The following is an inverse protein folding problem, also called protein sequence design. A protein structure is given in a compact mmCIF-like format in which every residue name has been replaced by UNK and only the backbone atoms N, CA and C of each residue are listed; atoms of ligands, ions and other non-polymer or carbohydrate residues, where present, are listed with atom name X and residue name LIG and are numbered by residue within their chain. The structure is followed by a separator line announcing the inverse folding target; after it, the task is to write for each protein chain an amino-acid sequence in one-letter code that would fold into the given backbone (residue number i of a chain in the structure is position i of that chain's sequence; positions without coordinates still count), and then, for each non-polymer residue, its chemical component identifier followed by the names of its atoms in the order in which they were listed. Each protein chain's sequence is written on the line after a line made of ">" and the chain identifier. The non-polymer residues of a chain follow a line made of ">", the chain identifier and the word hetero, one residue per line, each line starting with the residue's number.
data_IF_722495155689
#
_entry.id   IF_722495155689
#
_cell.length_a   1.000
_cell.length_b   1.000
_cell.length_c   1.000
_cell.angle_alpha   90.00
_cell.angle_beta   90.00
_cell.angle_gamma   90.00
#
_symmetry.space_group_name_H-M   'P 1'
#
loop_
_entity.id
_entity.type
_entity.pdbx_description
1 polymer ?
#
# COMPACT_ATOMS: atom_id res chain seq x y z
N UNK A 1 -5.43 -30.84 23.67
CA UNK A 1 -6.73 -31.35 23.40
C UNK A 1 -7.88 -30.87 22.70
N UNK A 2 -7.90 -30.48 21.88
CA UNK A 2 -9.44 -30.28 21.29
C UNK A 2 -9.04 -30.54 19.95
N UNK A 3 -10.07 -31.32 19.03
CA UNK A 3 -10.44 -31.79 18.11
C UNK A 3 -11.05 -30.60 17.22
N UNK A 4 -10.63 -30.34 15.68
CA UNK A 4 -11.41 -29.71 14.62
C UNK A 4 -10.94 -30.05 13.20
N UNK A 5 -12.21 -30.79 12.62
CA UNK A 5 -12.11 -31.34 11.29
C UNK A 5 -12.96 -30.23 10.53
N UNK A 6 -12.35 -29.51 9.52
CA UNK A 6 -13.21 -28.64 8.55
C UNK A 6 -12.15 -28.01 7.50
N UNK A 7 -12.21 -27.93 6.34
CA UNK A 7 -11.14 -27.48 5.29
C UNK A 7 -9.72 -27.36 5.48
N UNK A 8 -9.00 -27.23 4.40
CA UNK A 8 -7.69 -27.88 4.32
C UNK A 8 -7.08 -25.72 4.21
N UNK A 9 -6.67 -25.48 5.33
CA UNK A 9 -5.93 -24.62 5.69
C UNK A 9 -5.13 -24.57 7.11
N UNK A 10 -3.86 -24.80 6.63
CA UNK A 10 -2.56 -24.82 7.43
C UNK A 10 -2.57 -23.21 7.99
N UNK A 11 -2.97 -22.70 9.20
CA UNK A 11 -2.20 -21.66 9.67
C UNK A 11 -1.16 -21.61 10.47
N UNK A 12 0.46 -21.00 9.10
CA UNK A 12 1.43 -20.87 10.09
C UNK A 12 1.64 -19.71 10.59
N UNK A 13 1.84 -19.79 11.88
CA UNK A 13 2.39 -18.60 12.82
C UNK A 13 3.87 -18.41 13.27
N UNK A 14 4.58 -17.71 12.49
CA UNK A 14 5.79 -17.61 13.07
C UNK A 14 6.38 -16.28 14.02
N UNK A 15 7.04 -16.82 14.86
CA UNK A 15 7.34 -15.21 15.56
C UNK A 15 9.05 -15.36 15.50
N UNK A 16 9.17 -13.97 14.81
CA UNK A 16 10.66 -14.02 15.13
C UNK A 16 10.92 -12.88 15.97
N UNK A 17 12.60 -13.66 16.71
CA UNK A 17 13.58 -12.57 17.41
C UNK A 17 13.72 -10.87 17.15
N UNK A 18 13.41 -9.98 17.90
CA UNK A 18 13.82 -8.79 17.67
C UNK A 18 14.98 -8.50 16.82
N UNK A 19 15.30 -8.28 15.71
CA UNK A 19 16.57 -7.86 15.17
C UNK A 19 16.11 -7.56 13.69
N UNK A 20 17.37 -6.57 12.93
CA UNK A 20 17.01 -6.64 11.95
C UNK A 20 17.58 -8.08 11.25
N UNK A 21 16.96 -8.45 10.27
CA UNK A 21 16.64 -9.35 9.19
C UNK A 21 17.46 -8.40 8.35
N UNK A 22 18.35 -9.47 7.32
CA UNK A 22 18.44 -9.31 5.71
C UNK A 22 17.30 -9.28 5.11
N UNK A 23 17.17 -10.02 4.98
CA UNK A 23 15.74 -10.69 3.81
C UNK A 23 14.71 -11.00 4.56
N UNK A 24 13.85 -10.87 4.09
CA UNK A 24 12.18 -12.02 4.41
C UNK A 24 11.68 -12.08 3.53
N UNK A 25 11.34 -13.46 2.93
CA UNK A 25 10.74 -13.76 1.54
C UNK A 25 9.72 -14.47 1.53
N UNK A 26 8.54 -14.40 1.52
CA UNK A 26 7.26 -15.49 2.00
C UNK A 26 6.63 -15.77 0.57
N UNK A 27 6.04 -16.45 -0.14
CA UNK A 27 5.76 -17.15 -1.16
C UNK A 27 4.39 -17.56 -1.01
N UNK A 28 2.95 -17.61 -1.93
CA UNK A 28 2.04 -18.37 -1.36
C UNK A 28 1.12 -18.48 -2.41
N UNK A 29 0.32 -19.21 -2.76
CA UNK A 29 -0.61 -19.35 -3.74
C UNK A 29 -2.23 -19.31 -3.55
N UNK A 30 -2.95 -19.54 -2.48
CA UNK A 30 -4.01 -19.32 -1.81
C UNK A 30 -3.78 -19.21 0.09
N UNK A 31 -3.37 -17.58 0.08
CA UNK A 31 -2.50 -17.62 1.25
C UNK A 31 -2.49 -16.04 1.54
N UNK A 32 -3.45 -16.10 2.94
CA UNK A 32 -2.95 -14.64 3.65
C UNK A 32 -1.79 -13.92 4.73
N UNK A 33 -1.46 -13.21 4.51
CA UNK A 33 -0.62 -12.77 5.14
C UNK A 33 -0.45 -11.49 5.82
N UNK A 34 -0.15 -12.25 7.25
CA UNK A 34 -0.24 -10.65 8.63
C UNK A 34 1.03 -10.64 8.82
N UNK A 35 1.69 -9.57 8.75
CA UNK A 35 2.90 -9.28 9.28
C UNK A 35 2.91 -8.20 10.04
N UNK A 36 3.57 -8.01 11.07
CA UNK A 36 3.40 -7.00 12.44
C UNK A 36 4.89 -6.64 12.92
N UNK A 37 5.20 -5.52 13.71
CA UNK A 37 6.73 -5.53 13.95
C UNK A 37 8.07 -6.47 13.67
N UNK A 38 7.90 -6.16 12.07
CA UNK A 38 9.22 -6.56 11.68
C UNK A 38 10.02 -5.35 11.23
N UNK A 39 11.29 -5.88 11.29
CA UNK A 39 12.61 -5.34 10.64
C UNK A 39 13.84 -6.12 10.16
N UNK A 40 13.51 -5.83 8.96
CA UNK A 40 14.41 -5.92 7.79
C UNK A 40 14.87 -5.06 7.23
N UNK A 41 15.87 -5.49 6.24
CA UNK A 41 16.68 -4.89 5.04
C UNK A 41 15.92 -4.60 4.07
N UNK A 42 15.45 -5.84 3.41
CA UNK A 42 14.29 -6.53 2.51
C UNK A 42 13.42 -7.22 3.17
N UNK A 43 12.49 -6.87 2.28
CA UNK A 43 10.69 -7.78 2.73
C UNK A 43 10.02 -7.96 1.60
N UNK A 44 10.02 -8.82 0.63
CA UNK A 44 9.07 -9.44 0.12
C UNK A 44 8.31 -10.82 0.19
N UNK A 45 6.65 -9.83 -0.26
CA UNK A 45 6.02 -10.64 -0.11
C UNK A 45 4.71 -11.34 -0.93
N UNK A 46 4.70 -12.22 -1.74
CA UNK A 46 3.90 -12.32 -3.05
C UNK A 46 2.58 -13.73 -2.74
N UNK A 47 1.58 -13.39 -2.94
CA UNK A 47 0.59 -15.03 -2.98
C UNK A 47 -0.13 -14.17 -4.62
N UNK A 48 -0.79 -15.42 -5.28
CA UNK A 48 -1.32 -15.58 -5.89
C UNK A 48 -2.55 -15.03 -5.88
N UNK A 49 -3.25 -15.96 -4.95
CA UNK A 49 -4.69 -15.49 -4.04
C UNK A 49 -4.47 -15.29 -2.88
N UNK A 50 -4.82 -14.12 -2.20
CA UNK A 50 -5.31 -14.10 -0.74
C UNK A 50 -5.03 -12.81 -0.59
N UNK A 51 -5.22 -12.05 0.71
CA UNK A 51 -4.85 -10.87 1.50
C UNK A 51 -3.83 -10.59 2.16
N UNK A 52 -2.87 -9.73 2.04
CA UNK A 52 -1.71 -8.77 2.51
C UNK A 52 -1.45 -7.74 3.56
N UNK A 53 -1.57 -8.03 5.15
CA UNK A 53 -1.81 -7.13 5.43
C UNK A 53 -0.09 -6.81 6.11
N UNK A 54 0.37 -5.89 6.90
CA UNK A 54 1.62 -5.23 7.13
C UNK A 54 1.10 -4.00 8.48
N UNK A 55 1.57 -4.08 9.25
CA UNK A 55 1.41 -3.63 10.18
C UNK A 55 2.36 -3.08 11.19
N UNK A 56 2.90 -2.13 12.00
CA UNK A 56 4.22 -1.74 12.45
C UNK A 56 5.10 -2.14 11.67
N UNK A 57 5.59 -2.12 10.79
CA UNK A 57 6.56 -2.05 10.06
C UNK A 57 7.97 -1.83 10.04
N UNK A 58 9.40 -2.08 9.89
CA UNK A 58 10.83 -1.05 9.79
C UNK A 58 11.63 -1.70 8.96
N UNK A 59 11.41 -1.09 7.58
CA UNK A 59 12.35 -1.79 5.67
C UNK A 59 13.45 -0.66 5.64
N UNK A 60 14.72 -1.17 5.85
CA UNK A 60 15.61 -0.29 5.54
C UNK A 60 15.87 0.14 3.93
N UNK A 61 15.83 -1.02 2.99
CA UNK A 61 16.11 -0.71 1.71
C UNK A 61 14.78 -0.83 0.58
N UNK A 62 14.02 -2.04 0.49
CA UNK A 62 12.83 -2.34 -0.13
C UNK A 62 12.10 -2.96 0.63
N UNK A 63 10.64 -2.67 0.05
CA UNK A 63 9.44 -3.49 0.35
C UNK A 63 9.00 -3.73 -0.64
N UNK A 64 8.64 -5.09 -1.49
CA UNK A 64 7.74 -5.31 -2.23
C UNK A 64 6.83 -6.49 -1.92
N UNK A 65 5.39 -6.02 -2.01
CA UNK A 65 4.31 -6.85 -1.76
C UNK A 65 3.28 -6.91 -2.90
N UNK A 66 2.84 -7.91 -3.37
CA UNK A 66 2.28 -8.38 -4.66
C UNK A 66 1.07 -9.59 -4.63
N UNK A 67 -0.10 -9.65 -5.08
CA UNK A 67 -1.39 -10.44 -5.06
C UNK A 67 -1.57 -10.41 -6.54
N UNK A 68 -2.38 -11.55 -6.93
CA UNK A 68 -2.95 -11.62 -8.53
C UNK A 68 -4.24 -11.52 -7.79
N UNK A 69 -5.19 -11.79 -6.66
CA UNK A 69 -6.22 -11.58 -6.66
C UNK A 69 -6.09 -11.81 -4.71
N UNK A 70 -6.98 -10.19 -4.46
CA UNK A 70 -6.63 -10.24 -2.91
C UNK A 70 -6.33 -8.85 -2.50
N UNK A 71 -6.11 -7.98 -1.54
CA UNK A 71 -6.48 -6.73 -0.74
C UNK A 71 -4.72 -6.43 -0.38
N UNK A 72 -4.52 -5.20 -0.36
CA UNK A 72 -2.60 -5.29 0.46
C UNK A 72 -3.26 -3.76 1.40
N UNK A 73 -3.26 -4.21 2.41
CA UNK A 73 -3.16 -3.11 3.67
C UNK A 73 -1.78 -3.06 4.33
N UNK A 74 -1.20 -2.01 4.02
CA UNK A 74 -0.65 -1.25 5.21
C UNK A 74 -0.01 -0.19 5.89
N UNK A 75 -0.13 -0.64 7.13
CA UNK A 75 -0.36 0.62 8.22
C UNK A 75 0.76 0.72 8.80
N UNK A 76 1.29 2.30 9.55
CA UNK A 76 2.38 1.90 10.67
C UNK A 76 3.85 1.83 9.65
N UNK A 77 3.91 1.80 8.84
CA UNK A 77 5.11 1.29 7.90
C UNK A 77 6.50 2.17 7.81
N UNK A 78 7.24 2.22 8.01
CA UNK A 78 8.67 3.06 7.77
C UNK A 78 9.58 2.14 6.64
N UNK A 79 9.58 2.50 5.32
CA UNK A 79 10.62 2.06 4.43
C UNK A 79 11.44 3.10 4.23
N UNK A 80 13.00 2.92 4.89
CA UNK A 80 13.67 4.26 4.25
C UNK A 80 14.25 4.34 2.73
N UNK A 81 14.02 3.10 2.04
CA UNK A 81 13.99 3.21 0.45
C UNK A 81 12.74 3.10 0.13
N UNK A 82 12.66 2.16 -0.81
CA UNK A 82 11.39 2.04 -1.76
C UNK A 82 10.32 1.02 -1.71
N UNK A 83 9.23 1.45 -1.52
CA UNK A 83 7.81 0.65 -1.11
C UNK A 83 7.43 0.35 -2.71
N UNK A 84 7.17 -0.70 -3.35
CA UNK A 84 6.47 -0.99 -4.02
C UNK A 84 5.23 -2.33 -4.34
N UNK A 85 4.07 -1.75 -4.24
CA UNK A 85 2.92 -3.04 -4.12
C UNK A 85 1.87 -3.58 -5.83
N UNK A 86 1.66 -3.98 -5.38
CA UNK A 86 0.77 -4.62 -6.57
C UNK A 86 0.15 -5.43 -6.43
N UNK A 87 -0.94 -5.42 -7.60
CA UNK A 87 -2.52 -6.36 -7.11
C UNK A 87 -2.83 -6.27 -9.22
N UNK A 88 -2.86 -7.40 -9.48
CA UNK A 88 -4.25 -7.40 -10.79
C UNK A 88 -5.33 -7.55 -10.11
N UNK A 89 -6.04 -7.93 -9.33
CA UNK A 89 -7.44 -7.84 -8.72
C UNK A 89 -7.37 -7.14 -7.04
N UNK A 90 -7.96 -6.43 -6.57
CA UNK A 90 -7.77 -6.31 -5.17
C UNK A 90 -7.75 -4.74 -4.99
N UNK A 91 -7.98 -4.50 -3.72
CA UNK A 91 -7.90 -2.78 -3.45
C UNK A 91 -6.61 -2.76 -2.17
N UNK A 92 -6.14 -1.45 -2.74
CA UNK A 92 -4.91 -1.07 -1.84
C UNK A 92 -4.99 -0.12 -1.03
N UNK A 93 -4.75 -0.08 0.62
CA UNK A 93 -4.64 0.55 1.44
C UNK A 93 -3.78 0.97 2.28
N UNK A 94 -2.85 1.79 1.92
CA UNK A 94 -1.96 2.67 2.60
C UNK A 94 -2.67 3.86 3.80
N UNK A 95 -1.88 2.98 5.15
CA UNK A 95 -2.08 4.65 6.04
C UNK A 95 -0.73 4.27 7.32
N UNK A 96 -0.58 5.75 6.86
CA UNK A 96 1.03 5.98 7.94
C UNK A 96 1.73 5.74 7.31
N UNK A 97 2.31 5.65 5.96
CA UNK A 97 3.22 5.54 5.30
C UNK A 97 4.43 5.90 5.19
N UNK A 98 6.00 5.81 5.82
CA UNK A 98 6.88 6.53 5.10
C UNK A 98 7.62 5.79 3.94
N UNK A 99 7.85 6.25 2.39
CA UNK A 99 9.18 5.99 2.07
C UNK A 99 9.61 6.76 1.31
N UNK A 100 10.91 6.62 0.69
CA UNK A 100 11.66 7.73 -0.35
C UNK A 100 10.84 7.72 -1.29
N UNK A 101 10.12 6.50 -2.51
CA UNK A 101 9.33 6.41 -3.14
C UNK A 101 8.19 5.40 -2.82
N UNK A 102 7.24 5.35 -3.05
CA UNK A 102 5.80 4.83 -2.96
C UNK A 102 5.18 4.68 -4.03
N UNK A 103 5.26 3.29 -5.19
CA UNK A 103 4.57 2.78 -5.81
C UNK A 103 3.58 2.19 -5.66
N UNK A 104 2.45 2.04 -6.84
CA UNK A 104 1.14 1.35 -5.97
C UNK A 104 0.46 0.74 -7.93
N UNK A 105 0.15 -0.21 -8.22
CA UNK A 105 -0.24 -0.64 -9.30
C UNK A 105 -1.12 -1.72 -9.29
N UNK A 106 -2.27 -1.22 -9.38
CA UNK A 106 -3.79 -2.03 -9.35
C UNK A 106 -4.45 -1.94 -11.35
N UNK A 107 -4.69 -3.30 -11.67
CA UNK A 107 -5.36 -3.57 -12.67
C UNK A 107 -6.90 -3.03 -12.49
N UNK A 108 -7.49 -3.59 -11.36
CA UNK A 108 -8.64 -3.77 -11.28
C UNK A 108 -9.04 -3.56 -9.97
N UNK A 109 -9.45 -2.56 -9.08
CA UNK A 109 -9.55 -2.27 -7.57
C UNK A 109 -9.28 -0.84 -7.30
N UNK A 110 -9.90 -0.44 -5.96
CA UNK A 110 -9.35 0.70 -5.34
C UNK A 110 -7.77 1.18 -4.89
N UNK A 111 -7.39 2.55 -4.91
CA UNK A 111 -6.20 2.84 -4.41
C UNK A 111 -6.79 3.69 -3.18
N UNK A 112 -6.59 3.39 -2.06
CA UNK A 112 -6.64 4.67 -1.05
C UNK A 112 -5.37 4.58 -0.31
N UNK A 113 -4.96 6.25 0.31
CA UNK A 113 -3.46 6.43 0.53
C UNK A 113 -4.29 7.48 1.59
N UNK A 114 -3.60 7.41 2.86
CA UNK A 114 -4.12 8.32 4.27
C UNK A 114 -2.83 8.57 5.24
N UNK A 115 -2.48 9.86 4.81
CA UNK A 115 -0.83 10.44 6.16
C UNK A 115 0.31 9.70 5.55
N UNK A 116 0.39 9.64 3.94
CA UNK A 116 2.01 9.45 3.29
C UNK A 116 2.40 10.35 3.53
N UNK A 117 4.17 9.97 3.71
CA UNK A 117 5.72 10.51 3.25
C UNK A 117 6.50 10.26 1.78
N UNK A 118 7.28 10.73 1.71
CA UNK A 118 7.95 10.08 0.07
C UNK A 118 7.19 10.75 -1.24
N UNK A 119 7.78 10.00 -2.65
CA UNK A 119 7.44 10.45 -3.25
C UNK A 119 5.62 9.15 -3.73
N UNK A 120 4.89 9.66 -4.04
CA UNK A 120 3.60 8.83 -4.66
C UNK A 120 3.87 8.69 -6.29
N UNK A 121 3.63 7.43 -6.92
CA UNK A 121 3.17 7.05 -7.56
C UNK A 121 2.96 6.16 -7.97
N UNK A 122 1.10 6.30 -8.16
CA UNK A 122 -0.13 5.31 -8.44
C UNK A 122 -0.91 5.34 -9.49
N UNK A 123 -1.26 4.22 -9.99
CA UNK A 123 -1.80 3.86 -11.07
C UNK A 123 -3.00 2.73 -10.65
N UNK A 124 -3.95 3.03 -11.17
CA UNK A 124 -5.07 2.03 -11.36
C UNK A 124 -5.66 1.99 -13.43
N UNK A 125 -5.73 0.92 -13.55
CA UNK A 125 -6.49 0.56 -14.80
C UNK A 125 -8.27 0.62 -15.02
N UNK A 126 -9.00 0.27 -13.45
CA UNK A 126 -10.06 -0.09 -13.89
C UNK A 126 -10.38 0.05 -12.19
N UNK A 127 -10.53 1.57 -11.50
CA UNK A 127 -10.89 1.84 -9.97
C UNK A 127 -10.37 3.31 -9.63
N UNK A 128 -10.53 3.75 -8.77
CA UNK A 128 -10.63 5.12 -8.25
C UNK A 128 -9.83 5.17 -7.52
N UNK A 129 -8.85 6.07 -7.33
CA UNK A 129 -7.73 6.93 -6.80
C UNK A 129 -7.87 7.55 -5.61
N UNK A 130 -8.00 7.35 -3.96
CA UNK A 130 -8.04 8.17 -2.98
C UNK A 130 -7.21 8.53 -2.00
N UNK A 131 -6.55 9.91 -2.58
CA UNK A 131 -5.03 10.37 -1.62
C UNK A 131 -5.84 11.59 -0.47
N UNK A 132 -5.36 11.03 0.48
CA UNK A 132 -5.54 11.83 1.94
C UNK A 132 -4.52 12.19 2.85
N UNK A 133 -3.12 13.05 2.29
CA UNK A 133 -2.36 13.92 3.39
C UNK A 133 -2.23 14.72 3.01
N UNK A 134 -1.57 15.40 4.43
CA UNK A 134 -1.20 16.78 4.75
C UNK A 134 0.65 17.04 5.07
N UNK A 135 1.15 15.48 4.31
CA UNK A 135 2.44 15.08 4.77
C UNK A 135 3.19 14.56 3.54
N UNK A 136 3.02 15.55 2.42
CA UNK A 136 3.41 15.71 0.92
C UNK A 136 4.91 15.81 0.85
N UNK A 137 5.38 15.08 0.67
CA UNK A 137 7.22 15.50 0.86
C UNK A 137 8.10 15.38 -0.44
N UNK A 138 7.38 14.81 -1.85
CA UNK A 138 7.75 14.44 -3.02
C UNK A 138 6.87 14.68 -4.11
N UNK A 139 7.30 13.92 -5.07
CA UNK A 139 6.31 14.17 -6.71
C UNK A 139 5.24 13.20 -6.29
N UNK A 140 4.24 13.50 -7.13
CA UNK A 140 2.48 12.91 -7.09
C UNK A 140 2.26 12.84 -7.94
N UNK A 141 2.64 11.47 -9.12
CA UNK A 141 2.53 10.87 -10.31
C UNK A 141 1.06 9.97 -9.90
N UNK A 142 -0.33 10.00 -10.33
CA UNK A 142 -1.45 9.59 -10.42
C UNK A 142 -2.43 9.44 -11.26
N UNK A 143 -2.58 8.10 -11.94
CA UNK A 143 -3.10 7.49 -12.87
C UNK A 143 -4.19 6.82 -12.84
N UNK A 144 -5.43 7.07 -13.02
CA UNK A 144 -6.60 6.32 -13.38
C UNK A 144 -7.21 5.99 -14.64
N UNK A 145 -7.14 5.08 -15.21
CA UNK A 145 -7.62 5.00 -16.46
C UNK A 145 -9.00 4.85 -16.75
N UNK A 146 -9.70 4.26 -15.85
CA UNK A 146 -10.97 4.30 -15.83
C UNK A 146 -11.44 4.04 -14.51
N UNK A 147 -11.94 6.08 -13.61
CA UNK A 147 -12.19 5.98 -12.68
C UNK A 147 -11.53 7.40 -12.63
N UNK A 148 -12.39 7.55 -10.84
CA UNK A 148 -11.87 9.43 -10.66
C UNK A 148 -10.88 9.17 -9.85
N UNK A 149 -9.98 10.21 -9.94
CA UNK A 149 -8.82 10.69 -8.68
C UNK A 149 -9.43 11.88 -8.30
N UNK A 150 -9.62 11.28 -6.97
CA UNK A 150 -9.35 12.51 -5.68
C UNK A 150 -8.50 12.88 -4.66
N UNK A 151 -7.67 13.61 -4.53
CA UNK A 151 -6.79 14.41 -3.47
C UNK A 151 -7.52 15.19 -2.49
N UNK A 152 -7.49 15.15 -1.49
CA UNK A 152 -7.69 15.73 -0.27
C UNK A 152 -6.27 16.51 0.37
N UNK A 153 -6.17 17.21 0.97
CA UNK A 153 -5.51 17.91 2.22
C UNK A 153 -6.61 18.69 3.34
N UNK A 154 -5.95 18.63 4.23
CA UNK A 154 -6.05 19.18 5.67
C UNK A 154 -5.78 20.41 5.69
N UNK A 155 -4.68 20.79 5.30
CA UNK A 155 -3.90 22.16 4.70
C UNK A 155 -3.33 22.13 3.93
N UNK A 156 -3.14 23.58 3.67
CA UNK A 156 -2.89 24.02 2.14
C UNK A 156 -1.50 23.43 1.71
N UNK A 157 -0.49 23.00 0.94
CA UNK A 157 0.73 22.39 0.58
C UNK A 157 1.06 23.81 0.51
N UNK A 158 2.77 23.99 0.81
CA UNK A 158 3.52 25.29 0.63
C UNK A 158 4.00 25.39 -1.13
N UNK A 159 3.63 23.97 -1.90
CA UNK A 159 3.93 24.30 -3.17
C UNK A 159 3.45 22.87 -3.40
N UNK A 160 2.19 22.56 -4.63
CA UNK A 160 1.75 21.51 -5.26
C UNK A 160 2.21 21.99 -6.85
N UNK A 161 2.81 20.63 -7.81
CA UNK A 161 2.66 20.53 -8.94
C UNK A 161 1.55 19.19 -9.06
N UNK A 162 0.62 19.56 -10.11
CA UNK A 162 -0.84 18.38 -10.12
C UNK A 162 -0.51 18.30 -11.80
N UNK A 163 -0.12 17.13 -12.65
CA UNK A 163 -0.22 16.59 -13.65
C UNK A 163 -1.02 15.51 -14.07
N UNK A 164 -2.68 16.07 -14.27
CA UNK A 164 -3.51 15.23 -14.16
C UNK A 164 -3.70 14.84 -15.70
N UNK A 165 -3.88 12.96 -16.40
CA UNK A 165 -3.95 13.04 -17.75
C UNK A 165 -4.55 11.59 -17.29
N UNK A 166 -6.20 12.01 -17.73
CA UNK A 166 -7.21 11.08 -17.50
C UNK A 166 -7.58 10.49 -19.28
N UNK A 167 -8.25 9.34 -18.80
CA UNK A 167 -8.67 8.87 -20.58
C UNK A 167 -10.03 8.25 -20.91
N UNK A 168 -10.82 7.94 -19.26
CA UNK A 168 -12.03 8.40 -18.97
C UNK A 168 -12.25 8.52 -17.67
N UNK A 169 -12.46 10.01 -16.85
CA UNK A 169 -12.82 9.83 -15.65
C UNK A 169 -12.40 11.08 -15.30
N UNK A 170 -13.16 11.68 -13.82
CA UNK A 170 -12.79 12.88 -13.64
C UNK A 170 -12.02 13.06 -12.34
N UNK A 171 -10.90 13.89 -12.80
CA UNK A 171 -9.97 14.45 -11.85
C UNK A 171 -10.60 15.57 -10.73
N UNK A 172 -10.37 15.04 -9.60
CA UNK A 172 -10.91 16.50 -8.47
C UNK A 172 -9.41 16.46 -7.39
N UNK A 173 -9.31 18.14 -7.34
CA UNK A 173 -8.43 18.07 -6.11
C UNK A 173 -9.56 19.05 -5.28
N UNK A 174 -9.21 18.74 -4.04
CA UNK A 174 -10.21 19.65 -2.88
C UNK A 174 -9.39 19.90 -1.96
N UNK A 175 -9.19 21.09 -1.17
CA UNK A 175 -8.68 21.60 0.31
C UNK A 175 -9.98 21.69 1.23
N UNK A 176 -9.83 20.61 2.25
CA UNK A 176 -10.80 20.37 3.23
C UNK A 176 -10.85 21.28 3.87
N UNK A 177 -11.25 22.85 4.35
CA UNK A 177 -11.38 23.49 5.38
C UNK A 177 -12.04 22.58 6.38
N UNK A 178 -10.63 22.54 7.24
CA UNK A 178 -11.58 22.51 8.76
C UNK A 178 -12.16 23.52 9.46
N UNK A 179 -13.33 23.62 9.83
CA UNK A 179 -13.71 24.80 10.47
C UNK A 179 -14.24 23.99 11.68
N UNK A 180 -13.05 24.44 12.81
CA UNK A 180 -12.90 24.53 14.57
C UNK A 180 -13.93 24.72 14.89
#
# INVERSE_FOLDING_TARGET
>A
MLTSFGSWGARVVIQLPTRIYDQIRIDGKSSDFSVRQLLANRTQLAADSGDIEMETCSVNQELSVATSSGDIQVQDTLVKGHFHAHATSGDMRLEQVTAEEIRLRTHSGDIRVTEFRGGLDAMVNSGDLDIDSDLLSGDLNLESRSGDVQIAFRTEPESLSLDYHSSSGDGGCTNRRIDL
#
